data_IF_125910222282
#
_entry.id   IF_125910222282
#
_cell.length_a   1.000
_cell.length_b   1.000
_cell.length_c   1.000
_cell.angle_alpha   90.00
_cell.angle_beta   90.00
_cell.angle_gamma   90.00
#
_symmetry.space_group_name_H-M   'P 1'
#
loop_
_entity.id
_entity.type
_entity.pdbx_description
1 polymer ?
#
# COMPACT_ATOMS: atom_id res chain seq x y z
N UNK A 1 5.76 18.00 24.76
CA UNK A 1 6.39 18.42 23.67
C UNK A 1 6.89 17.39 22.68
N UNK A 2 6.40 17.39 21.80
CA UNK A 2 7.09 15.90 20.71
C UNK A 2 8.14 17.10 20.15
N UNK A 3 9.05 15.96 20.42
CA UNK A 3 10.82 16.76 20.10
C UNK A 3 10.57 15.90 18.65
N UNK A 4 11.08 16.84 17.60
CA UNK A 4 10.85 16.57 16.06
C UNK A 4 12.59 16.10 16.32
N UNK A 5 12.63 14.57 15.01
CA UNK A 5 14.09 14.39 14.27
C UNK A 5 13.85 14.29 13.32
N UNK A 6 15.17 13.95 13.21
CA UNK A 6 15.34 14.13 11.22
C UNK A 6 15.70 12.69 11.01
N UNK A 7 15.00 11.43 10.31
CA UNK A 7 15.18 10.42 9.31
C UNK A 7 15.91 10.76 7.54
N UNK A 8 16.20 9.55 7.40
CA UNK A 8 16.77 9.86 5.98
C UNK A 8 15.65 8.71 5.14
N UNK A 9 15.38 9.08 3.99
CA UNK A 9 14.49 8.31 3.06
C UNK A 9 15.06 8.20 2.23
N UNK A 10 15.98 7.33 1.02
CA UNK A 10 16.32 7.16 -0.31
C UNK A 10 17.71 8.76 -0.03
N UNK A 11 18.12 8.55 0.60
CA UNK A 11 19.28 9.75 1.19
C UNK A 11 18.26 10.69 1.24
N UNK A 12 17.37 11.38 1.30
CA UNK A 12 16.79 12.66 1.76
C UNK A 12 16.53 13.02 3.01
N UNK A 13 16.96 13.50 3.84
CA UNK A 13 16.36 13.99 5.24
C UNK A 13 14.77 14.73 4.79
N UNK A 14 14.58 14.01 6.29
CA UNK A 14 13.04 14.17 6.77
C UNK A 14 12.71 14.59 8.31
N UNK A 15 11.74 15.83 8.52
CA UNK A 15 11.35 15.73 9.55
C UNK A 15 10.27 15.10 10.08
N UNK A 16 10.28 14.03 11.05
CA UNK A 16 9.45 13.36 12.10
C UNK A 16 9.16 13.58 13.22
N UNK A 17 8.03 13.12 13.48
CA UNK A 17 7.17 13.43 14.80
C UNK A 17 7.31 12.00 15.13
N UNK A 18 7.61 11.85 16.27
CA UNK A 18 7.29 10.25 17.76
C UNK A 18 5.72 9.90 17.16
N UNK A 19 5.78 8.60 17.09
CA UNK A 19 4.21 8.01 16.53
C UNK A 19 4.28 7.86 14.86
N UNK A 20 4.89 8.76 14.45
CA UNK A 20 4.44 8.76 12.94
C UNK A 20 4.97 7.59 12.20
N UNK A 21 4.52 7.04 11.07
CA UNK A 21 5.00 5.63 10.89
C UNK A 21 6.18 6.57 9.51
N UNK A 22 6.92 5.22 8.98
CA UNK A 22 7.48 5.31 7.90
C UNK A 22 7.02 5.79 6.22
N UNK A 23 5.70 5.52 5.88
CA UNK A 23 5.46 5.28 5.31
C UNK A 23 4.69 7.09 5.24
N UNK A 24 4.10 7.53 6.60
CA UNK A 24 3.94 8.84 6.32
C UNK A 24 5.47 10.20 6.22
N UNK A 25 6.66 9.41 6.58
CA UNK A 25 7.75 9.65 6.36
C UNK A 25 7.99 10.20 5.13
N UNK A 26 7.89 9.36 4.04
CA UNK A 26 8.00 8.95 2.68
C UNK A 26 7.05 10.14 2.06
N UNK A 27 5.70 10.03 2.67
CA UNK A 27 4.95 11.18 1.54
C UNK A 27 4.88 12.36 1.84
N UNK A 28 5.65 12.68 3.22
CA UNK A 28 6.41 13.99 3.73
C UNK A 28 7.24 14.83 1.92
N UNK A 29 7.87 13.70 1.60
CA UNK A 29 8.78 13.90 0.70
C UNK A 29 8.02 13.88 -1.02
N UNK A 30 6.83 13.25 -1.22
CA UNK A 30 6.68 12.74 -2.25
C UNK A 30 7.01 11.62 -2.55
N UNK A 31 7.62 10.56 -1.79
CA UNK A 31 8.39 9.88 -2.20
C UNK A 31 6.59 8.46 -2.07
N UNK A 32 6.37 8.32 -3.32
CA UNK A 32 5.14 7.14 -3.54
C UNK A 32 5.36 5.47 -3.11
N UNK A 33 5.27 5.05 -1.61
CA UNK A 33 5.51 3.41 -1.64
C UNK A 33 3.60 3.21 -2.13
N UNK A 34 3.94 1.69 -2.31
CA UNK A 34 2.08 1.28 -2.40
C UNK A 34 1.84 0.39 -1.51
N UNK A 35 0.98 0.75 -1.58
CA UNK A 35 -0.08 -0.36 -0.59
C UNK A 35 -1.19 -0.79 -1.03
N UNK A 36 -1.72 -1.75 0.16
CA UNK A 36 -3.08 -2.32 -0.63
C UNK A 36 -3.73 -2.97 1.15
N UNK A 37 -3.40 -3.24 2.13
CA UNK A 37 -4.02 -3.35 3.22
C UNK A 37 -3.89 -1.90 4.11
N UNK A 38 -3.36 -0.98 4.17
CA UNK A 38 -3.58 0.13 4.61
C UNK A 38 -4.26 1.25 4.00
N UNK A 39 -5.40 1.84 5.08
CA UNK A 39 -6.17 2.71 4.53
C UNK A 39 -5.95 4.34 6.22
N UNK A 40 -5.85 5.30 5.85
CA UNK A 40 -5.52 6.34 6.61
C UNK A 40 -6.47 6.40 7.58
N UNK A 41 -7.31 6.23 7.83
CA UNK A 41 -9.17 6.26 8.54
C UNK A 41 -8.64 4.98 9.89
N UNK A 42 -8.22 3.79 8.67
CA UNK A 42 -8.45 2.37 10.14
C UNK A 42 -7.48 2.21 10.20
N UNK A 43 -5.72 2.43 9.79
CA UNK A 43 -4.28 2.63 10.46
C UNK A 43 -3.98 1.13 9.34
N UNK A 44 -2.58 0.62 9.78
CA UNK A 44 -1.93 -0.51 9.28
C UNK A 44 -2.75 -1.40 9.69
N UNK A 45 -2.46 -2.53 8.75
CA UNK A 45 -3.06 -3.93 9.26
C UNK A 45 -1.41 -4.92 9.18
N UNK A 46 -0.76 -4.15 8.71
CA UNK A 46 0.36 -5.56 8.12
C UNK A 46 0.29 -6.55 7.30
N UNK A 47 -0.45 -7.04 7.06
CA UNK A 47 -1.01 -8.32 6.44
C UNK A 47 -0.36 -8.31 5.29
N UNK A 48 -0.43 -7.58 4.30
CA UNK A 48 -0.14 -7.70 2.72
C UNK A 48 1.23 -7.49 2.02
N UNK A 49 2.17 -7.08 2.49
CA UNK A 49 3.39 -6.72 2.71
C UNK A 49 3.68 -5.87 1.03
N UNK A 50 3.27 -5.50 0.90
CA UNK A 50 3.05 -4.79 -0.38
C UNK A 50 3.88 -3.23 0.02
N UNK A 51 4.22 -2.75 0.83
CA UNK A 51 4.84 -1.49 1.72
C UNK A 51 6.08 -1.91 2.09
N UNK A 52 6.51 -2.99 1.75
CA UNK A 52 8.00 -3.37 2.43
C UNK A 52 8.76 -2.07 1.87
N UNK A 53 9.63 -1.80 2.69
CA UNK A 53 10.85 -1.07 2.43
C UNK A 53 12.30 -1.50 2.97
N UNK A 54 13.85 -0.98 2.96
CA UNK A 54 14.80 -1.42 3.25
C UNK A 54 14.73 -0.67 4.44
N UNK A 55 15.18 -0.89 6.24
CA UNK A 55 15.38 0.07 6.91
C UNK A 55 16.48 -0.62 7.47
N UNK A 56 17.67 0.00 8.01
CA UNK A 56 18.46 0.08 8.38
C UNK A 56 19.53 -1.64 7.91
N UNK A 57 18.84 -1.69 6.67
CA UNK A 57 19.32 -3.12 5.92
C UNK A 57 18.78 -4.53 6.02
N UNK A 58 17.21 -4.19 6.83
CA UNK A 58 16.04 -4.88 7.15
C UNK A 58 14.94 -4.72 6.52
N UNK A 59 14.62 -5.72 5.47
CA UNK A 59 12.96 -5.24 5.04
C UNK A 59 11.62 -5.22 6.52
N UNK A 60 11.06 -4.20 6.17
CA UNK A 60 10.00 -4.29 7.15
C UNK A 60 8.56 -3.49 6.60
N UNK A 61 7.34 -3.76 6.90
CA UNK A 61 6.50 -2.87 6.56
C UNK A 61 5.99 -1.48 6.90
N UNK A 62 6.36 -0.55 5.77
CA UNK A 62 6.59 1.22 6.23
C UNK A 62 5.20 1.61 6.74
N UNK A 63 4.09 1.27 6.16
CA UNK A 63 2.48 1.32 7.05
C UNK A 63 2.64 1.28 8.29
N UNK A 64 2.97 0.45 8.84
CA UNK A 64 3.56 -0.19 11.03
C UNK A 64 4.82 0.33 11.53
N UNK A 65 5.48 0.18 10.89
CA UNK A 65 6.80 0.71 11.31
C UNK A 65 6.83 2.09 11.95
N UNK A 66 7.06 2.26 13.11
CA UNK A 66 7.01 3.23 13.49
C UNK A 66 8.58 4.28 13.63
N UNK A 67 8.29 5.49 13.32
CA UNK A 67 9.73 6.46 12.99
C UNK A 67 10.51 6.24 14.31
N UNK A 68 11.72 5.87 14.59
CA UNK A 68 12.69 6.34 15.08
C UNK A 68 14.12 7.17 14.85
N UNK A 69 14.43 8.10 16.01
CA UNK A 69 16.06 8.90 15.30
C UNK A 69 16.70 7.73 14.68
N UNK A 70 17.69 8.50 13.63
CA UNK A 70 18.99 7.52 12.99
C UNK A 70 18.02 6.31 12.14
N UNK A 71 17.16 6.62 12.10
CA UNK A 71 16.67 5.69 10.66
C UNK A 71 17.11 5.98 9.35
N UNK A 72 17.60 4.62 8.52
CA UNK A 72 17.90 4.81 7.06
C UNK A 72 16.71 4.05 6.34
N UNK A 73 16.41 4.99 5.86
CA UNK A 73 15.26 3.99 4.83
C UNK A 73 15.36 3.98 3.39
N UNK A 74 14.99 2.80 2.38
CA UNK A 74 15.70 2.78 1.30
C UNK A 74 14.48 2.08 1.06
N UNK A 75 13.87 2.50 -0.53
CA UNK A 75 12.20 2.33 -0.90
C UNK A 75 12.70 1.61 -2.38
N UNK A 76 13.53 2.21 -2.94
CA UNK A 76 13.66 1.76 -4.38
C UNK A 76 14.95 1.12 -4.90
N UNK A 77 15.49 0.18 -3.69
CA UNK A 77 16.25 -1.03 -4.30
C UNK A 77 15.82 -2.16 -4.78
N UNK A 78 16.75 -2.98 -5.61
CA UNK A 78 15.91 -4.42 -6.02
C UNK A 78 15.33 -5.13 -5.09
N UNK A 79 16.19 -4.96 -4.12
CA UNK A 79 15.68 -6.25 -2.99
C UNK A 79 14.49 -5.90 -2.42
N UNK A 80 14.34 -4.45 -2.58
CA UNK A 80 12.22 -3.72 -2.26
C UNK A 80 11.41 -4.58 -3.39
N UNK A 81 12.01 -4.17 -4.49
CA UNK A 81 11.32 -4.39 -5.55
C UNK A 81 10.75 -6.09 -5.46
N UNK A 82 11.68 -6.98 -5.43
CA UNK A 82 11.94 -7.98 -5.59
C UNK A 82 10.16 -8.93 -4.29
N UNK A 83 10.92 -8.16 -3.15
CA UNK A 83 10.18 -8.75 -1.93
C UNK A 83 8.90 -7.99 -1.63
N UNK A 84 8.60 -6.97 -2.93
CA UNK A 84 7.07 -6.54 -3.20
C UNK A 84 6.22 -7.51 -4.38
N UNK A 85 7.10 -7.89 -5.42
CA UNK A 85 6.73 -8.60 -6.07
C UNK A 85 6.52 -9.95 -5.67
N UNK A 86 7.37 -10.53 -4.96
CA UNK A 86 6.97 -11.59 -4.36
C UNK A 86 5.66 -11.81 -3.35
N UNK A 87 5.40 -10.58 -2.50
CA UNK A 87 4.18 -10.50 -2.05
C UNK A 87 2.77 -10.54 -2.52
N UNK A 88 2.95 -9.75 -3.48
CA UNK A 88 1.76 -9.54 -4.83
C UNK A 88 1.86 -10.65 -5.96
N UNK A 89 2.97 -11.75 -6.07
CA UNK A 89 2.34 -12.72 -6.69
C UNK A 89 1.66 -13.96 -5.61
N UNK A 90 2.12 -13.82 -4.09
CA UNK A 90 1.58 -14.80 -3.15
C UNK A 90 -0.16 -14.05 -2.77
N UNK A 91 -0.19 -13.03 -2.52
CA UNK A 91 -1.67 -12.71 -2.65
C UNK A 91 -2.45 -13.03 -3.90
N UNK A 92 -2.00 -13.09 -4.74
CA UNK A 92 -2.61 -13.21 -6.67
C UNK A 92 -2.61 -14.54 -6.65
N UNK A 93 -1.73 -15.99 -6.65
CA UNK A 93 -1.83 -17.23 -6.21
C UNK A 93 -3.24 -17.70 -5.77
N UNK A 94 -3.74 -16.94 -4.89
CA UNK A 94 -5.10 -17.58 -4.06
C UNK A 94 -6.25 -16.94 -4.23
N UNK A 95 -5.77 -15.73 -5.13
CA UNK A 95 -7.18 -14.80 -5.47
C UNK A 95 -7.14 -15.24 -7.45
N UNK A 96 -8.11 -15.88 -7.13
CA UNK A 96 -8.50 -16.29 -8.69
C UNK A 96 -8.47 -14.86 -9.62
N UNK A 97 -9.43 -14.00 -8.70
CA UNK A 97 -10.16 -12.90 -9.40
C UNK A 97 -11.75 -13.32 -10.06
N UNK A 98 -12.19 -14.41 -9.86
CA UNK A 98 -13.60 -14.71 -10.20
C UNK A 98 -14.90 -14.45 -9.42
N UNK A 99 -14.68 -12.95 -8.68
CA UNK A 99 -15.71 -12.89 -7.77
C UNK A 99 -16.55 -12.31 -8.30
N UNK A 100 -17.71 -13.36 -8.53
CA UNK A 100 -19.50 -12.69 -8.79
C UNK A 100 -19.74 -12.52 -7.61
N UNK A 101 -20.32 -10.97 -7.48
CA UNK A 101 -20.47 -9.99 -6.38
C UNK A 101 -22.29 -10.66 -6.33
N UNK A 102 -22.57 -10.27 -4.71
CA UNK A 102 -23.67 -10.62 -4.84
C UNK A 102 -24.93 -10.50 -5.38
N UNK A 103 -25.06 -9.26 -6.29
CA UNK A 103 -25.74 -8.75 -7.10
C UNK A 103 -26.08 -9.57 -8.52
N UNK A 104 -24.82 -10.56 -8.67
CA UNK A 104 -24.82 -10.80 -10.08
C UNK A 104 -25.28 -12.31 -9.77
N UNK A 105 -24.68 -13.11 -8.18
CA UNK A 105 -25.31 -13.91 -7.56
C UNK A 105 -26.94 -14.38 -7.34
N UNK A 106 -27.51 -13.19 -6.27
CA UNK A 106 -28.66 -13.41 -5.85
C UNK A 106 -29.55 -12.71 -6.40
N UNK A 107 -29.56 -11.76 -7.15
CA UNK A 107 -30.25 -10.70 -8.11
C UNK A 107 -31.13 -11.55 -8.67
N UNK A 108 -32.86 -11.87 -8.98
CA UNK A 108 -33.59 -11.79 -9.53
C UNK A 108 -33.56 -11.74 -11.25
N UNK A 109 -33.14 -10.32 -11.29
CA UNK A 109 -32.59 -10.03 -12.24
C UNK A 109 -31.65 -10.09 -13.26
N UNK A 110 -30.55 -10.73 -12.56
CA UNK A 110 -28.83 -11.22 -12.79
C UNK A 110 -28.51 -10.24 -13.17
N UNK A 111 -28.24 -8.70 -12.78
CA UNK A 111 -28.08 -7.45 -13.18
C UNK A 111 -26.19 -7.84 -13.05
N UNK A 112 -25.26 -8.07 -14.29
CA UNK A 112 -24.28 -7.63 -14.31
C UNK A 112 -23.72 -6.68 -14.08
N UNK A 113 -23.66 -5.83 -12.62
CA UNK A 113 -23.27 -4.70 -12.07
C UNK A 113 -22.02 -4.48 -12.53
N UNK A 114 -20.47 -5.84 -11.85
CA UNK A 114 -19.51 -5.03 -12.60
C UNK A 114 -19.07 -4.59 -14.42
N UNK A 115 -19.85 -5.53 -14.74
CA UNK A 115 -20.04 -5.59 -16.21
C UNK A 115 -20.42 -3.54 -16.27
N UNK A 116 -21.74 -3.45 -15.88
CA UNK A 116 -22.12 -2.27 -16.19
C UNK A 116 -21.14 -1.26 -15.82
N UNK A 117 -20.46 -0.91 -14.67
CA UNK A 117 -19.22 -0.32 -14.30
C UNK A 117 -18.55 0.04 -15.28
N UNK A 118 -18.35 -1.20 -15.93
CA UNK A 118 -16.80 -0.48 -17.05
C UNK A 118 -17.01 -0.22 -18.02
N UNK A 119 -18.74 -0.65 -18.38
CA UNK A 119 -19.29 0.08 -19.67
C UNK A 119 -19.47 1.31 -19.13
N UNK A 120 -19.53 1.88 -18.01
CA UNK A 120 -19.73 4.14 -17.57
C UNK A 120 -18.26 4.01 -17.67
N UNK A 121 -17.35 3.32 -17.16
CA UNK A 121 -15.64 4.03 -16.90
C UNK A 121 -15.35 4.27 -18.60
N UNK A 122 -15.35 3.08 -19.22
CA UNK A 122 -15.18 3.07 -21.27
C UNK A 122 -15.80 3.79 -21.78
N UNK A 123 -17.13 4.65 -21.04
CA UNK A 123 -18.35 5.82 -21.46
C UNK A 123 -19.12 5.16 -22.45
N UNK A 124 -19.24 3.58 -22.66
CA UNK A 124 -19.93 2.86 -23.55
C UNK A 124 -21.38 2.75 -22.60
N UNK A 125 -22.45 4.07 -22.96
CA UNK A 125 -23.44 3.99 -22.81
C UNK A 125 -24.76 3.27 -23.40
N UNK A 126 -24.23 2.38 -24.83
CA UNK A 126 -25.36 2.06 -25.25
C UNK A 126 -25.03 0.61 -25.25
N UNK A 127 -24.43 -0.17 -24.41
CA UNK A 127 -24.09 -1.65 -24.31
C UNK A 127 -24.94 -2.23 -23.08
#
# INVERSE_FOLDING_TARGET
MSEKFTITVDGRPVEVQPGESVLMAAQKLAIDIPTLCYLEKCGPLNTCQVCLVKLNGKLVPSCGTKVAPGMVVESETEEVHEARRTALELLFSDHVGDCLSPCHRLCPLMLNIPQMLRHIEAQRWDD
#
